data_IF_313362650773
#
_entry.id   IF_313362650773
#
_cell.length_a   1.000
_cell.length_b   1.000
_cell.length_c   1.000
_cell.angle_alpha   90.00
_cell.angle_beta   90.00
_cell.angle_gamma   90.00
#
_symmetry.space_group_name_H-M   'P 1'
#
loop_
_entity.id
_entity.type
_entity.pdbx_description
1 polymer ?
#
# COMPACT_ATOMS: atom_id res chain seq x y z
N UNK A 1 -23.99 41.92 -7.25
CA UNK A 1 -23.54 41.17 -7.81
C UNK A 1 -22.07 40.48 -7.21
N UNK A 2 -22.10 39.31 -7.06
CA UNK A 2 -22.48 37.84 -6.78
C UNK A 2 -22.66 37.56 -5.29
N UNK A 3 -23.32 36.58 -4.00
CA UNK A 3 -22.91 36.09 -3.49
C UNK A 3 -22.90 34.36 -3.53
N UNK A 4 -21.89 33.91 -3.59
CA UNK A 4 -22.11 32.46 -4.33
C UNK A 4 -21.11 31.13 -3.46
N UNK A 5 -20.91 32.02 -1.71
CA UNK A 5 -20.33 30.84 -1.02
C UNK A 5 -21.77 30.89 0.18
N UNK A 6 -22.22 29.46 -0.38
CA UNK A 6 -23.01 28.41 0.41
C UNK A 6 -22.19 28.19 1.77
N UNK A 7 -22.59 28.98 2.82
CA UNK A 7 -21.90 28.52 3.74
C UNK A 7 -22.01 27.49 4.78
N UNK A 8 -22.04 26.45 4.17
CA UNK A 8 -21.97 25.25 4.49
C UNK A 8 -20.45 24.28 4.54
N UNK A 9 -20.10 24.20 6.11
CA UNK A 9 -19.16 23.59 6.57
C UNK A 9 -19.15 22.16 5.91
N UNK A 10 -17.65 21.99 5.25
CA UNK A 10 -17.66 20.56 4.36
C UNK A 10 -17.42 19.58 5.16
N UNK A 11 -18.20 19.01 6.34
CA UNK A 11 -17.85 18.05 7.09
C UNK A 11 -18.09 16.89 6.49
N UNK A 12 -16.93 16.46 5.97
CA UNK A 12 -16.65 15.42 5.56
C UNK A 12 -16.15 14.52 6.82
N UNK A 13 -17.07 13.44 7.19
CA UNK A 13 -16.49 12.51 8.24
C UNK A 13 -15.04 11.49 7.72
N UNK A 14 -14.11 11.77 8.34
CA UNK A 14 -12.95 11.10 8.67
C UNK A 14 -12.74 9.88 8.48
N UNK A 15 -13.18 9.50 7.62
CA UNK A 15 -13.56 7.77 8.63
C UNK A 15 -12.79 6.52 7.74
N UNK A 16 -11.35 7.16 7.23
CA UNK A 16 -10.93 5.66 6.53
C UNK A 16 -9.43 6.76 6.65
N UNK A 17 -9.16 8.05 6.93
CA UNK A 17 -7.94 8.77 6.19
C UNK A 17 -6.42 8.02 7.15
N UNK A 18 -6.73 7.57 8.64
CA UNK A 18 -5.55 6.98 9.12
C UNK A 18 -5.44 5.56 8.48
N UNK A 19 -6.42 4.96 8.12
CA UNK A 19 -6.23 3.60 7.37
C UNK A 19 -5.57 3.04 6.64
N UNK A 20 -5.64 4.13 5.69
CA UNK A 20 -5.25 4.18 4.42
C UNK A 20 -3.92 4.49 4.05
N UNK A 21 -3.50 5.57 5.44
CA UNK A 21 -1.76 6.05 5.26
C UNK A 21 -1.51 5.19 5.95
N UNK A 22 -1.68 4.32 6.84
CA UNK A 22 -0.74 3.52 7.79
C UNK A 22 -0.90 2.00 6.94
N UNK A 23 -2.14 1.48 5.99
CA UNK A 23 -1.68 0.39 4.99
C UNK A 23 -0.81 0.75 4.03
N UNK A 24 -0.75 1.96 3.32
CA UNK A 24 -0.11 2.42 2.01
C UNK A 24 1.07 2.31 3.07
N UNK A 25 1.63 2.86 4.27
CA UNK A 25 2.87 3.25 4.21
C UNK A 25 3.54 1.90 5.02
N UNK A 26 2.89 1.00 5.49
CA UNK A 26 2.97 -0.62 5.82
C UNK A 26 3.62 -1.21 4.35
N UNK A 27 2.83 -0.97 3.12
CA UNK A 27 3.18 -1.66 2.06
C UNK A 27 4.28 -1.24 1.09
N UNK A 28 4.18 0.22 1.19
CA UNK A 28 5.66 1.19 1.25
C UNK A 28 7.08 -0.02 1.64
N UNK A 29 6.96 -0.02 2.93
CA UNK A 29 8.10 -0.50 3.43
C UNK A 29 8.70 -1.41 3.15
N UNK A 30 7.56 -2.86 3.33
CA UNK A 30 7.62 -4.27 2.56
C UNK A 30 8.23 -3.64 0.98
N UNK A 31 7.86 -3.07 0.20
CA UNK A 31 8.47 -3.00 -1.15
C UNK A 31 9.52 -2.47 -1.19
N UNK A 32 10.51 -1.50 -0.28
CA UNK A 32 11.30 -0.83 -0.38
C UNK A 32 12.17 -2.00 0.42
N UNK A 33 11.91 -3.33 1.69
CA UNK A 33 12.60 -4.09 1.92
C UNK A 33 12.65 -5.06 0.93
N UNK A 34 12.01 -5.55 0.41
CA UNK A 34 12.08 -6.14 -1.22
C UNK A 34 12.68 -5.88 -2.60
N UNK A 35 12.50 -4.33 -2.36
CA UNK A 35 14.08 -4.32 -2.88
C UNK A 35 15.46 -3.98 -2.84
N UNK A 36 15.75 -3.72 -1.25
CA UNK A 36 16.66 -3.89 -0.70
C UNK A 36 17.52 -5.17 -0.91
N UNK A 37 15.98 -6.22 -0.68
CA UNK A 37 16.52 -7.64 -0.52
C UNK A 37 17.36 -7.56 -1.81
N UNK A 38 16.23 -7.60 -3.04
CA UNK A 38 16.43 -8.07 -4.13
C UNK A 38 18.56 -7.12 -4.60
N UNK A 39 19.11 -6.04 -4.18
CA UNK A 39 20.22 -5.71 -3.84
C UNK A 39 21.08 -6.35 -3.47
N UNK A 40 20.93 -6.85 -2.35
CA UNK A 40 21.88 -7.43 -1.47
C UNK A 40 22.16 -9.09 -1.65
N UNK A 41 21.07 -9.62 -2.36
CA UNK A 41 21.36 -11.31 -2.35
C UNK A 41 21.89 -11.78 -3.32
N UNK A 42 23.30 -12.13 -3.37
CA UNK A 42 24.01 -12.99 -4.60
C UNK A 42 23.51 -13.96 -5.48
N UNK A 43 22.41 -14.58 -4.95
CA UNK A 43 21.47 -15.21 -5.67
C UNK A 43 20.59 -14.61 -6.66
N UNK A 44 20.40 -13.50 -6.57
CA UNK A 44 19.95 -12.90 -8.00
C UNK A 44 20.42 -12.12 -8.99
N UNK A 45 21.82 -12.76 -8.54
CA UNK A 45 22.79 -12.35 -10.38
C UNK A 45 23.79 -11.03 -9.54
N UNK A 46 23.75 -11.00 -8.59
CA UNK A 46 24.89 -10.22 -8.46
C UNK A 46 25.02 -8.57 -8.82
N UNK A 47 23.95 -8.10 -9.35
CA UNK A 47 23.63 -7.46 -10.52
C UNK A 47 24.50 -6.95 -12.11
N UNK A 48 24.40 -8.69 -12.61
CA UNK A 48 24.64 -8.42 -13.59
C UNK A 48 23.41 -8.47 -14.56
N UNK A 49 23.14 -7.84 -15.33
CA UNK A 49 21.82 -7.01 -16.03
C UNK A 49 21.47 -8.58 -16.40
N UNK A 50 20.20 -9.20 -16.04
CA UNK A 50 19.78 -10.56 -16.42
C UNK A 50 19.42 -11.20 -15.47
N UNK A 51 19.33 -10.96 -13.65
CA UNK A 51 18.99 -11.73 -12.45
C UNK A 51 17.91 -12.83 -12.61
N UNK A 52 17.89 -14.04 -12.29
CA UNK A 52 17.10 -15.10 -12.75
C UNK A 52 15.79 -15.02 -13.22
N UNK A 53 15.17 -15.43 -13.72
CA UNK A 53 13.35 -15.63 -14.31
C UNK A 53 12.55 -15.65 -13.21
N UNK A 54 12.77 -16.78 -12.04
CA UNK A 54 11.53 -17.01 -11.23
C UNK A 54 11.85 -16.00 -9.84
N UNK A 55 12.60 -15.13 -10.17
CA UNK A 55 13.05 -13.80 -8.97
C UNK A 55 12.28 -12.45 -9.26
N UNK A 56 11.97 -12.52 -10.66
CA UNK A 56 11.59 -11.28 -11.43
C UNK A 56 9.98 -11.76 -10.92
N UNK A 57 9.72 -13.14 -11.51
CA UNK A 57 8.17 -13.44 -10.98
C UNK A 57 7.90 -13.47 -9.85
N UNK A 58 8.31 -13.64 -8.95
CA UNK A 58 8.44 -13.37 -7.18
C UNK A 58 7.73 -12.34 -6.98
N UNK A 59 9.11 -11.23 -7.48
CA UNK A 59 8.84 -9.42 -6.68
C UNK A 59 7.61 -9.16 -7.39
N UNK A 60 6.99 -9.64 -8.74
CA UNK A 60 5.90 -9.18 -9.03
C UNK A 60 4.30 -10.02 -8.46
N UNK A 61 4.45 -11.22 -7.99
CA UNK A 61 3.71 -11.61 -7.23
C UNK A 61 3.83 -11.36 -5.78
N UNK A 62 4.94 -10.86 -5.08
CA UNK A 62 4.79 -10.62 -3.81
C UNK A 62 3.96 -8.58 -3.65
N UNK A 63 4.14 -8.10 -4.91
CA UNK A 63 3.25 -6.56 -5.55
C UNK A 63 2.09 -6.83 -5.19
N UNK A 64 1.03 -8.20 -5.79
CA UNK A 64 0.24 -8.39 -5.83
C UNK A 64 -0.03 -9.17 -4.93
N UNK A 65 0.29 -9.39 -3.96
CA UNK A 65 -0.11 -10.18 -2.96
C UNK A 65 -0.52 -9.26 -1.86
N UNK A 66 0.52 -8.09 -1.38
CA UNK A 66 0.40 -6.74 -1.27
C UNK A 66 -0.65 -6.03 -1.19
N UNK A 67 -1.17 -5.84 -2.46
CA UNK A 67 -2.28 -5.07 -3.13
C UNK A 67 -3.67 -5.73 -2.49
N UNK A 68 -3.37 -7.26 -2.39
CA UNK A 68 -4.51 -8.30 -2.00
C UNK A 68 -4.90 -8.05 -0.52
N UNK A 69 -3.68 -8.01 0.22
CA UNK A 69 -3.47 -8.01 1.74
C UNK A 69 -4.04 -6.03 1.84
N UNK A 70 -4.14 -5.10 1.00
CA UNK A 70 -4.56 -3.92 1.12
C UNK A 70 -6.14 -4.44 0.97
N UNK A 71 -6.48 -4.85 0.16
CA UNK A 71 -8.49 -4.99 -0.35
C UNK A 71 -8.58 -6.26 1.03
N UNK A 72 -7.80 -6.68 1.52
CA UNK A 72 -8.39 -7.70 2.69
C UNK A 72 -8.95 -6.43 3.62
N UNK A 73 -7.85 -5.82 4.11
CA UNK A 73 -7.75 -4.93 5.01
C UNK A 73 -8.73 -4.08 5.11
N UNK A 74 -8.77 -3.27 4.00
CA UNK A 74 -9.95 -2.47 3.95
C UNK A 74 -11.18 -2.76 4.03
N UNK A 75 -11.70 -4.06 3.11
CA UNK A 75 -13.04 -5.07 3.87
C UNK A 75 -13.59 -5.10 4.87
N UNK A 76 -11.75 -5.51 6.09
CA UNK A 76 -12.08 -5.92 7.33
C UNK A 76 -12.80 -5.10 8.05
N UNK A 77 -12.56 -3.81 7.60
CA UNK A 77 -12.60 -2.48 8.40
C UNK A 77 -14.17 -1.80 8.08
N UNK A 78 -14.36 -2.01 6.80
CA UNK A 78 -15.58 -1.84 6.29
C UNK A 78 -16.69 -2.93 6.79
N UNK A 79 -16.53 -4.31 7.07
CA UNK A 79 -17.43 -4.79 8.10
C UNK A 79 -17.29 -4.66 9.18
N UNK A 80 -16.52 -3.64 9.80
CA UNK A 80 -16.47 -3.43 11.31
C UNK A 80 -15.51 -4.24 12.13
N UNK A 81 -15.12 -4.97 11.83
CA UNK A 81 -14.04 -6.17 12.42
C UNK A 81 -13.04 -5.68 13.26
N UNK A 82 -12.13 -4.22 12.35
CA UNK A 82 -11.37 -3.89 13.00
C UNK A 82 -11.74 -2.20 13.01
N UNK A 83 -11.33 -1.71 14.30
CA UNK A 83 -12.21 -0.55 14.58
C UNK A 83 -11.61 0.88 13.32
N UNK A 84 -12.20 2.06 13.83
CA UNK A 84 -11.55 2.98 13.12
C UNK A 84 -9.76 3.46 13.55
N UNK A 85 -9.43 3.08 12.74
CA UNK A 85 -7.56 3.99 13.28
C UNK A 85 -7.24 4.77 12.59
N UNK A 86 -7.89 6.14 13.82
CA UNK A 86 -8.21 7.41 13.96
C UNK A 86 -9.46 7.53 13.33
#
# INVERSE_FOLDING_TARGET
MAENSNGSEFLVPVGSLGFSVMVYSSTALLTVALFALRRNVSAFGNAELGGPRPYKIASSIFLLFLWVVYVFLSSLQTYGYIGDVF
#
